data_IF_865256762065
#
_entry.id   IF_865256762065
#
_cell.length_a   1.000
_cell.length_b   1.000
_cell.length_c   1.000
_cell.angle_alpha   90.00
_cell.angle_beta   90.00
_cell.angle_gamma   90.00
#
_symmetry.space_group_name_H-M   'P 1'
#
loop_
_entity.id
_entity.type
_entity.pdbx_description
1 polymer ?
#
# COMPACT_ATOMS: atom_id res chain seq x y z
N UNK A 1 -7.62 -3.52 -30.50
CA UNK A 1 -7.92 -3.77 -28.92
C UNK A 1 -7.98 -2.23 -28.52
N UNK A 2 -8.80 -1.74 -27.47
CA UNK A 2 -9.27 -0.82 -26.80
C UNK A 2 -8.24 -0.77 -25.83
N UNK A 3 -7.70 1.10 -25.70
CA UNK A 3 -7.10 1.39 -24.54
C UNK A 3 -7.26 0.55 -22.90
N UNK A 4 -8.09 0.80 -22.90
CA UNK A 4 -9.11 0.66 -22.04
C UNK A 4 -9.21 -1.28 -21.69
N UNK A 5 -9.00 -2.27 -22.62
CA UNK A 5 -8.97 -3.51 -22.76
C UNK A 5 -7.79 -3.75 -22.64
N UNK A 6 -6.87 -3.11 -23.42
CA UNK A 6 -4.94 -3.40 -22.90
C UNK A 6 -4.36 -2.74 -21.13
N UNK A 7 -5.54 -2.05 -20.98
CA UNK A 7 -5.44 -1.75 -19.65
C UNK A 7 -5.70 -2.71 -18.33
N UNK A 8 -6.73 -3.56 -18.63
CA UNK A 8 -7.55 -4.82 -18.39
C UNK A 8 -6.81 -6.11 -17.85
N UNK A 9 -6.14 -5.88 -19.59
CA UNK A 9 -5.36 -7.09 -19.47
C UNK A 9 -4.21 -7.22 -18.95
N UNK A 10 -3.59 -5.99 -18.95
CA UNK A 10 -2.01 -5.45 -18.13
C UNK A 10 -2.70 -5.56 -16.48
N UNK A 11 -3.58 -5.64 -15.85
CA UNK A 11 -3.69 -5.74 -14.44
C UNK A 11 -4.56 -7.02 -14.13
N UNK A 12 -4.74 -7.84 -14.76
CA UNK A 12 -4.90 -9.45 -14.70
C UNK A 12 -4.19 -10.31 -14.68
N UNK A 13 -2.47 -9.56 -15.63
CA UNK A 13 -1.67 -10.28 -15.81
C UNK A 13 -0.43 -9.68 -14.32
N UNK A 14 -0.56 -8.49 -13.82
CA UNK A 14 -0.04 -8.29 -12.82
C UNK A 14 -0.88 -8.77 -11.44
N UNK A 15 -2.39 -8.74 -11.34
CA UNK A 15 -2.85 -9.56 -10.18
C UNK A 15 -2.50 -11.24 -9.99
N UNK A 16 -2.30 -11.97 -11.35
CA UNK A 16 -1.37 -12.80 -10.90
C UNK A 16 -0.18 -13.15 -10.15
N UNK A 17 0.76 -12.41 -10.88
CA UNK A 17 1.47 -12.26 -10.18
C UNK A 17 2.03 -11.44 -8.59
N UNK A 18 1.40 -10.63 -8.38
CA UNK A 18 0.78 -10.43 -7.35
C UNK A 18 0.55 -11.54 -6.10
N UNK A 19 -0.62 -12.21 -6.53
CA UNK A 19 -0.67 -13.16 -6.33
C UNK A 19 0.86 -14.16 -5.40
N UNK A 20 1.66 -14.65 -6.57
CA UNK A 20 2.76 -15.36 -6.12
C UNK A 20 3.17 -14.47 -5.21
N UNK A 21 3.87 -13.37 -5.16
CA UNK A 21 4.33 -12.11 -4.31
C UNK A 21 3.87 -12.17 -2.94
N UNK A 22 2.37 -12.18 -2.64
CA UNK A 22 1.53 -12.30 -1.31
C UNK A 22 1.71 -13.35 -0.59
N UNK A 23 1.74 -14.66 -1.50
CA UNK A 23 1.84 -15.77 -0.88
C UNK A 23 3.35 -16.06 -0.05
N UNK A 24 4.56 -15.10 -0.88
CA UNK A 24 5.98 -15.62 -0.50
C UNK A 24 6.16 -14.59 0.43
N UNK A 25 5.13 -13.24 0.55
CA UNK A 25 5.52 -12.31 1.41
C UNK A 25 4.95 -13.33 2.77
N UNK A 26 3.99 -13.49 3.00
CA UNK A 26 3.81 -14.18 4.21
C UNK A 26 4.40 -15.46 4.62
N UNK A 27 4.69 -16.06 4.04
CA UNK A 27 5.55 -16.87 4.13
C UNK A 27 7.02 -16.17 4.76
N UNK A 28 7.57 -15.70 4.31
CA UNK A 28 8.71 -14.57 4.64
C UNK A 28 8.12 -13.94 6.18
N UNK A 29 7.07 -13.00 6.09
CA UNK A 29 6.53 -13.34 7.90
C UNK A 29 6.32 -13.72 9.02
N UNK A 30 6.08 -15.41 8.33
CA UNK A 30 5.92 -15.95 9.49
C UNK A 30 6.81 -16.84 9.65
N UNK A 31 8.36 -16.54 8.93
CA UNK A 31 9.60 -17.08 9.40
C UNK A 31 10.42 -15.99 10.46
N UNK A 32 9.95 -14.73 10.17
CA UNK A 32 10.16 -13.75 11.02
C UNK A 32 9.20 -14.15 12.42
N UNK A 33 8.67 -15.01 12.80
CA UNK A 33 7.77 -15.34 14.13
C UNK A 33 6.81 -14.48 14.46
N UNK A 34 6.24 -13.69 13.51
CA UNK A 34 4.82 -13.01 13.59
C UNK A 34 3.72 -14.27 13.75
N UNK A 35 2.88 -13.76 14.65
CA UNK A 35 1.43 -14.40 14.86
C UNK A 35 0.56 -14.51 13.42
N UNK A 36 -0.18 -15.41 13.27
CA UNK A 36 -0.74 -15.47 12.33
C UNK A 36 -1.91 -14.52 12.27
N UNK A 37 -2.65 -13.41 13.71
CA UNK A 37 -3.42 -12.42 13.52
C UNK A 37 -2.44 -11.46 12.48
N UNK A 38 -1.27 -11.07 12.91
CA UNK A 38 -0.76 -9.75 12.45
C UNK A 38 -0.04 -10.02 11.23
N UNK A 39 -0.10 -11.33 10.71
CA UNK A 39 0.28 -11.84 9.19
C UNK A 39 -0.76 -11.23 8.20
N UNK A 40 -2.23 -12.03 9.12
CA UNK A 40 -3.46 -11.60 7.78
C UNK A 40 -3.14 -9.82 8.00
N UNK A 41 -3.23 -9.37 9.31
CA UNK A 41 -3.51 -7.66 8.43
C UNK A 41 -2.38 -7.44 7.52
N UNK A 42 -0.92 -7.75 7.77
CA UNK A 42 0.33 -7.68 6.97
C UNK A 42 -0.41 -7.74 5.37
N UNK A 43 -1.05 -9.27 5.37
CA UNK A 43 -1.32 -9.68 3.40
C UNK A 43 -2.42 -8.79 3.04
N UNK A 44 -3.42 -8.37 4.08
CA UNK A 44 -4.42 -7.28 3.81
C UNK A 44 -4.49 -5.86 3.12
N UNK A 45 -3.39 -5.40 4.14
CA UNK A 45 -2.96 -4.60 3.71
C UNK A 45 -2.21 -4.36 2.38
N UNK A 46 -1.15 -5.19 2.65
CA UNK A 46 -0.61 -5.25 1.22
C UNK A 46 -1.26 -5.52 -0.60
N UNK A 47 -2.10 -6.61 -0.14
CA UNK A 47 -3.17 -6.64 -0.91
C UNK A 47 -3.69 -5.83 -1.88
N UNK A 48 -4.49 -4.86 -0.97
CA UNK A 48 -5.04 -3.28 -1.52
C UNK A 48 -4.38 -2.74 -1.71
N UNK A 49 -3.15 -2.26 -1.23
CA UNK A 49 -2.09 -1.71 -2.01
C UNK A 49 -2.10 -1.63 -3.29
N UNK A 50 -0.95 -3.29 -3.46
CA UNK A 50 -0.46 -3.67 -4.86
C UNK A 50 -1.65 -3.92 -5.80
N UNK A 51 -3.14 -4.40 -5.63
CA UNK A 51 -4.17 -4.97 -6.60
C UNK A 51 -5.50 -4.06 -6.63
N UNK A 52 -5.58 -3.26 -5.58
CA UNK A 52 -6.36 -2.26 -5.83
C UNK A 52 -5.67 -0.83 -6.07
N UNK A 53 -5.04 -0.07 -4.94
CA UNK A 53 -4.17 1.10 -5.58
C UNK A 53 -3.26 0.98 -6.73
N UNK A 54 -2.55 0.34 -6.72
CA UNK A 54 -1.51 0.54 -7.69
C UNK A 54 -2.45 0.14 -9.19
N UNK A 55 -3.56 -0.39 -9.27
CA UNK A 55 -3.98 -0.91 -10.24
C UNK A 55 -5.30 0.14 -10.37
N UNK A 56 -5.36 1.42 -9.70
CA UNK A 56 -6.79 2.08 -10.08
C UNK A 56 -6.91 3.19 -11.09
N UNK A 57 -6.08 3.51 -11.68
CA UNK A 57 -5.23 4.69 -12.49
C UNK A 57 -4.71 4.37 -13.94
N UNK A 58 -3.70 3.39 -13.22
CA UNK A 58 -2.44 2.99 -13.92
C UNK A 58 -2.75 1.40 -14.18
N UNK A 59 -1.95 0.32 -14.64
CA UNK A 59 -1.25 -1.08 -13.93
C UNK A 59 0.19 -0.58 -13.91
N UNK A 60 0.15 -0.28 -12.98
CA UNK A 60 2.03 -0.76 -11.99
C UNK A 60 2.03 -1.78 -11.55
N UNK A 61 3.49 -2.32 -11.61
CA UNK A 61 4.00 -3.34 -10.87
C UNK A 61 4.42 -3.12 -9.41
N UNK A 62 4.66 -3.97 -8.61
CA UNK A 62 4.57 -3.73 -6.99
C UNK A 62 5.75 -3.28 -7.03
N UNK A 63 7.02 -3.28 -7.89
CA UNK A 63 8.43 -3.07 -7.86
C UNK A 63 8.28 -1.62 -7.72
N UNK A 64 7.68 -0.93 -8.60
CA UNK A 64 7.59 0.54 -8.93
C UNK A 64 6.60 1.40 -8.13
N UNK A 65 5.79 0.65 -7.31
CA UNK A 65 5.25 1.30 -6.46
C UNK A 65 5.72 2.21 -5.20
N UNK A 66 7.20 2.29 -4.89
CA UNK A 66 7.60 2.94 -3.74
C UNK A 66 7.11 4.56 -4.00
N UNK A 67 6.99 4.84 -5.17
CA UNK A 67 6.94 6.75 -5.53
C UNK A 67 5.34 6.58 -4.50
N UNK A 68 4.66 5.95 -4.87
CA UNK A 68 3.07 5.97 -4.96
C UNK A 68 2.64 5.55 -3.35
N UNK A 69 3.64 5.65 -2.21
CA UNK A 69 3.39 5.33 -1.11
C UNK A 69 2.79 6.82 0.13
N UNK A 70 3.64 8.00 -0.65
CA UNK A 70 3.00 9.06 -0.05
C UNK A 70 1.24 9.35 -0.45
N UNK A 71 1.42 9.31 -1.86
CA UNK A 71 0.17 9.61 -2.58
C UNK A 71 -0.62 8.75 -1.99
N UNK A 72 -0.76 7.42 -1.45
CA UNK A 72 -1.49 6.65 -1.30
C UNK A 72 -2.04 6.75 0.32
N UNK A 73 -1.08 7.21 1.22
CA UNK A 73 -1.10 7.17 2.55
C UNK A 73 -1.88 8.50 2.69
N UNK A 74 -1.35 9.72 1.87
CA UNK A 74 -1.52 10.94 2.16
C UNK A 74 -3.26 11.69 1.74
N UNK A 75 -3.36 10.65 0.85
CA UNK A 75 -4.61 11.41 0.13
C UNK A 75 -5.78 9.92 -0.12
N UNK A 76 -5.43 9.07 -1.27
CA UNK A 76 -6.45 7.96 -1.85
C UNK A 76 -6.58 7.32 -0.87
N UNK A 77 -5.97 6.63 -0.18
CA UNK A 77 -6.69 6.20 1.42
C UNK A 77 -7.15 6.65 2.12
N UNK A 78 -7.20 7.35 2.55
CA UNK A 78 -8.14 8.53 3.01
C UNK A 78 -9.43 8.72 2.86
N UNK A 79 -9.68 8.87 1.44
CA UNK A 79 -10.89 9.23 0.77
C UNK A 79 -11.59 7.82 0.17
N UNK A 80 -10.43 6.75 -0.19
CA UNK A 80 -11.36 5.85 -1.01
C UNK A 80 -11.47 5.09 -0.16
N UNK A 81 -10.61 4.35 1.14
CA UNK A 81 -10.84 3.07 1.84
C UNK A 81 -11.71 3.36 2.80
N UNK A 82 -13.32 2.43 2.62
CA UNK A 82 -14.26 3.09 3.60
C UNK A 82 -13.43 2.30 5.29
N UNK A 83 -12.62 1.70 5.22
CA UNK A 83 -11.85 1.52 6.87
C UNK A 83 -10.88 2.77 6.96
N UNK A 84 -10.22 3.33 6.47
CA UNK A 84 -9.37 5.25 6.67
C UNK A 84 -9.52 5.57 8.10
N UNK A 85 -8.31 5.77 8.96
CA UNK A 85 -8.18 5.83 9.97
C UNK A 85 -7.17 6.20 10.55
N UNK A 86 -6.61 7.00 11.33
CA UNK A 86 -5.54 7.17 11.95
C UNK A 86 -4.71 5.91 12.02
N UNK A 87 -5.27 4.98 12.80
CA UNK A 87 -4.92 3.65 12.97
C UNK A 87 -4.31 3.08 11.84
N UNK A 88 -5.49 2.82 11.10
CA UNK A 88 -4.86 1.87 10.11
C UNK A 88 -4.37 2.32 9.15
N UNK A 89 -4.03 4.10 8.90
CA UNK A 89 -2.58 4.82 8.21
C UNK A 89 -1.32 4.16 8.59
N UNK A 90 -0.85 3.78 10.20
CA UNK A 90 -0.06 3.74 10.73
C UNK A 90 0.13 1.95 10.47
N UNK A 91 -0.86 1.63 10.34
CA UNK A 91 -0.82 -0.16 10.50
C UNK A 91 -0.19 -0.52 8.63
N UNK A 92 -0.91 0.15 7.40
CA UNK A 92 -0.76 0.34 6.13
C UNK A 92 1.06 1.07 6.25
N UNK A 93 1.36 1.71 7.05
CA UNK A 93 2.72 2.27 6.83
C UNK A 93 3.74 1.19 7.54
N UNK A 94 2.97 0.53 8.53
CA UNK A 94 3.94 -0.69 8.79
C UNK A 94 4.06 -1.61 7.91
N UNK A 95 2.84 -2.25 7.01
CA UNK A 95 2.94 -3.18 6.15
C UNK A 95 3.77 -3.36 5.02
N UNK A 96 4.14 -1.78 4.72
CA UNK A 96 4.41 -1.17 2.90
C UNK A 96 6.58 -1.02 3.73
N UNK A 97 6.38 -0.92 5.19
CA UNK A 97 8.09 -0.80 5.15
C UNK A 97 8.45 -2.68 5.03
N UNK A 98 7.59 -3.15 5.74
CA UNK A 98 8.04 -4.66 6.07
C UNK A 98 7.89 -5.17 4.39
N UNK A 99 6.74 -5.19 3.39
CA UNK A 99 6.70 -5.46 2.38
C UNK A 99 8.17 -5.29 1.15
N UNK A 100 7.86 -3.70 1.35
CA UNK A 100 9.07 -3.36 0.47
C UNK A 100 10.22 -3.73 0.68
N UNK A 101 10.92 -4.48 2.35
CA UNK A 101 11.90 -5.02 3.21
C UNK A 101 11.74 -6.37 1.92
N UNK A 102 10.69 -7.09 2.52
CA UNK A 102 10.94 -8.55 1.35
C UNK A 102 11.13 -8.30 0.25
N UNK A 103 10.79 -7.36 -0.61
CA UNK A 103 10.75 -6.95 -1.97
C UNK A 103 12.54 -6.82 -2.20
N UNK A 104 13.18 -5.72 -1.12
CA UNK A 104 14.69 -5.53 -1.48
C UNK A 104 15.52 -6.71 -1.30
N UNK A 105 14.97 -7.82 -0.39
CA UNK A 105 15.67 -9.01 0.17
C UNK A 105 15.74 -10.17 -1.35
N UNK A 106 14.53 -9.88 -2.02
CA UNK A 106 14.49 -10.72 -3.08
C UNK A 106 15.21 -10.19 -4.43
N UNK A 107 15.86 -8.64 -4.62
CA UNK A 107 16.32 -8.42 -5.50
C UNK A 107 15.63 -6.94 -6.19
N UNK A 108 14.36 -7.20 -5.82
CA UNK A 108 13.29 -6.62 -6.84
C UNK A 108 13.23 -4.86 -6.54
N UNK A 109 13.77 -4.07 -5.75
CA UNK A 109 13.66 -3.19 -5.20
C UNK A 109 14.98 -2.96 -4.89
N UNK A 110 15.39 -1.55 -5.09
CA UNK A 110 16.98 -1.05 -4.49
C UNK A 110 17.06 -0.68 -3.47
N UNK A 111 18.28 -0.78 -3.04
CA UNK A 111 18.28 -0.12 -0.97
C UNK A 111 18.19 1.31 -1.30
N UNK A 112 18.18 2.05 -2.21
CA UNK A 112 18.18 3.56 -1.65
C UNK A 112 16.78 3.68 -1.73
N UNK A 113 15.60 3.04 -3.09
CA UNK A 113 14.32 2.77 -2.66
C UNK A 113 13.50 2.57 -1.30
N UNK A 114 14.50 1.52 -1.04
CA UNK A 114 14.02 0.71 0.40
C UNK A 114 14.26 2.12 1.52
N UNK A 115 15.41 2.77 1.54
CA UNK A 115 15.72 4.07 2.65
C UNK A 115 14.82 5.24 2.36
N UNK A 116 14.06 5.30 0.94
CA UNK A 116 13.96 6.52 0.82
C UNK A 116 12.34 6.45 1.04
N UNK A 117 11.33 5.22 0.82
CA UNK A 117 10.39 4.83 1.43
C UNK A 117 10.47 4.73 2.96
N UNK A 118 11.13 4.78 4.10
CA UNK A 118 11.55 4.70 5.11
C UNK A 118 11.25 6.10 5.61
N UNK A 119 12.24 7.22 4.27
CA UNK A 119 11.62 8.11 4.96
C UNK A 119 10.33 8.97 4.69
N UNK A 120 9.95 8.91 3.46
CA UNK A 120 8.92 9.64 3.25
C UNK A 120 7.46 8.70 4.03
N UNK A 121 7.85 7.43 4.63
CA UNK A 121 6.87 7.20 6.03
C UNK A 121 7.47 8.08 6.51
N UNK A 122 8.57 8.51 7.54
CA UNK A 122 8.74 9.25 8.74
C UNK A 122 8.23 10.32 8.27
N UNK A 123 8.52 11.64 7.18
CA UNK A 123 8.37 12.59 7.34
C UNK A 123 6.77 12.76 6.97
N UNK A 124 6.29 12.18 6.30
CA UNK A 124 4.68 12.31 5.92
C UNK A 124 3.45 11.96 6.75
N UNK A 125 3.83 11.39 7.95
CA UNK A 125 3.30 10.66 8.64
C UNK A 125 2.44 11.57 9.36
N UNK A 126 3.06 12.72 10.02
CA UNK A 126 2.20 13.80 11.14
C UNK A 126 1.30 14.09 9.98
N UNK A 127 1.53 14.49 8.85
CA UNK A 127 0.54 15.32 7.60
C UNK A 127 -0.49 14.57 7.25
N UNK A 128 -0.17 13.25 6.99
CA UNK A 128 -1.55 12.30 7.03
C UNK A 128 -2.22 11.88 7.99
N UNK A 129 -1.79 11.61 8.97
CA UNK A 129 -2.47 11.93 10.38
C UNK A 129 -3.15 12.89 10.25
N UNK A 130 -3.28 14.51 10.37
CA UNK A 130 -3.87 15.73 10.36
C UNK A 130 -4.77 15.68 9.27
N UNK A 131 -4.65 15.28 8.05
CA UNK A 131 -5.55 15.29 6.65
C UNK A 131 -6.54 14.50 7.00
N UNK A 132 -6.24 13.14 8.04
CA UNK A 132 -7.37 12.20 8.17
C UNK A 132 -8.06 12.92 9.18
N UNK A 133 -7.85 13.39 10.28
CA UNK A 133 -8.46 13.90 11.53
C UNK A 133 -9.68 14.65 10.90
N UNK A 134 -8.55 15.75 9.47
CA UNK A 134 -9.31 17.17 9.25
C UNK A 134 -10.64 16.71 8.26
N UNK A 135 -10.06 15.56 7.23
CA UNK A 135 -11.33 14.62 6.67
C UNK A 135 -12.63 13.99 7.47
N UNK A 136 -12.21 13.69 8.52
CA UNK A 136 -13.16 13.36 9.52
C UNK A 136 -14.21 14.22 10.12
N UNK A 137 -13.54 15.28 10.36
CA UNK A 137 -13.81 16.49 10.80
C UNK A 137 -14.80 17.34 9.94
N UNK A 138 -14.41 17.39 8.41
CA UNK A 138 -14.90 17.68 7.49
C UNK A 138 -16.34 17.47 7.52
N UNK A 139 -17.31 16.27 8.03
CA UNK A 139 -18.25 16.00 7.53
C UNK A 139 -19.30 16.35 9.36
N UNK A 140 -18.48 17.61 10.07
CA UNK A 140 -19.49 17.90 10.95
C UNK A 140 -19.74 19.45 11.15
N UNK A 141 -19.16 19.96 9.90
CA UNK A 141 -19.81 21.27 9.56
C UNK A 141 -19.83 21.45 8.23
N UNK A 142 -20.69 20.86 7.50
CA UNK A 142 -21.65 20.56 6.31
C UNK A 142 -22.96 20.58 6.65
N UNK A 143 -23.75 21.53 6.37
CA UNK A 143 -25.20 22.06 6.91
C UNK A 143 -25.47 22.28 5.62
N UNK A 144 -25.24 21.29 4.21
CA UNK A 144 -25.95 21.50 3.40
C UNK A 144 -27.08 19.87 3.57
#
# INVERSE_FOLDING_TARGET
>A
MTDYQAYEDACEKIRAENAILLTEFVAWLKASGLSEKVVKNHHANIDFYINDYLLYEDALEAKDGVDGVSWFLGDWFIRKAMWSSQASIKENAASLKKFYAFMHEKGLVSKDDLVELKQIVKEGMPDWLESMRDYNNAGIDDPW
#
